data_IF_317883740957
#
_entry.id   IF_317883740957
#
_cell.length_a   1.000
_cell.length_b   1.000
_cell.length_c   1.000
_cell.angle_alpha   90.00
_cell.angle_beta   90.00
_cell.angle_gamma   90.00
#
_symmetry.space_group_name_H-M   'P 1'
#
loop_
_entity.id
_entity.type
_entity.pdbx_description
1 polymer ?
#
# COMPACT_ATOMS: atom_id res chain seq x y z
N UNK A 1 -17.75 30.98 22.11
CA UNK A 1 -18.28 30.77 21.00
C UNK A 1 -19.63 29.60 21.28
N UNK A 2 -20.70 29.86 20.57
CA UNK A 2 -21.49 28.32 20.33
C UNK A 2 -21.36 27.85 18.92
N UNK A 3 -21.19 26.78 18.88
CA UNK A 3 -20.85 25.77 17.84
C UNK A 3 -22.58 24.99 17.91
N UNK A 4 -23.38 24.79 16.78
CA UNK A 4 -24.45 24.15 16.59
C UNK A 4 -24.48 23.14 16.27
N UNK A 5 -24.16 21.05 16.60
CA UNK A 5 -23.71 20.63 15.96
C UNK A 5 -25.33 19.75 15.49
N UNK A 6 -25.60 19.23 14.05
CA UNK A 6 -26.48 18.88 13.49
C UNK A 6 -26.55 17.43 13.39
N UNK A 7 -26.48 15.93 14.00
CA UNK A 7 -26.40 15.08 13.50
C UNK A 7 -27.64 14.66 12.55
N UNK A 8 -27.63 14.72 11.35
CA UNK A 8 -29.02 14.24 10.56
C UNK A 8 -29.24 13.04 10.80
N UNK A 9 -28.17 11.89 10.18
CA UNK A 9 -28.76 10.37 10.57
C UNK A 9 -29.13 10.07 11.52
N UNK A 10 -29.13 10.50 13.08
CA UNK A 10 -29.44 9.98 14.27
C UNK A 10 -30.43 11.33 14.61
N UNK A 11 -30.91 12.36 13.90
CA UNK A 11 -31.77 13.41 14.55
C UNK A 11 -31.58 13.95 15.72
N UNK A 12 -29.98 14.02 15.99
CA UNK A 12 -29.67 14.80 17.10
C UNK A 12 -29.16 16.16 16.88
N UNK A 13 -28.88 16.92 17.97
CA UNK A 13 -28.65 18.27 17.95
C UNK A 13 -28.38 18.96 19.34
N UNK A 14 -26.88 19.16 19.56
CA UNK A 14 -26.06 19.53 20.38
C UNK A 14 -25.30 20.70 20.04
N UNK A 15 -25.46 21.68 21.32
CA UNK A 15 -24.19 23.25 21.56
C UNK A 15 -23.31 22.94 21.88
N UNK A 16 -22.45 23.50 21.59
CA UNK A 16 -20.73 23.66 22.08
C UNK A 16 -20.62 24.68 22.05
N UNK A 17 -19.73 24.91 23.56
CA UNK A 17 -19.42 26.28 24.16
C UNK A 17 -17.94 26.16 24.00
N UNK A 18 -17.40 26.64 22.89
CA UNK A 18 -15.45 26.87 22.97
C UNK A 18 -15.05 28.50 22.75
N UNK A 19 -13.64 28.65 23.28
CA UNK A 19 -13.20 30.01 23.38
C UNK A 19 -13.04 29.92 21.96
N UNK A 20 -12.94 30.99 21.51
CA UNK A 20 -12.50 31.25 20.27
C UNK A 20 -11.18 30.98 19.87
N UNK A 21 -10.44 31.70 20.65
CA UNK A 21 -8.65 31.80 20.25
C UNK A 21 -7.74 30.03 20.50
N UNK A 22 -8.47 29.69 21.09
CA UNK A 22 -8.44 27.71 21.34
C UNK A 22 -9.31 27.41 20.00
N UNK A 23 -10.63 27.68 19.89
CA UNK A 23 -10.82 26.58 18.30
C UNK A 23 -9.72 27.10 17.29
N UNK A 24 -9.93 28.54 16.72
CA UNK A 24 -8.84 29.12 15.91
C UNK A 24 -7.57 28.25 16.00
N UNK A 25 -6.82 28.22 17.11
CA UNK A 25 -5.90 27.32 17.00
C UNK A 25 -5.35 26.28 16.76
N UNK A 26 -6.53 25.04 17.56
CA UNK A 26 -6.34 23.89 17.20
C UNK A 26 -6.97 23.52 16.44
N UNK A 27 -7.84 24.22 15.51
CA UNK A 27 -8.39 23.65 14.17
C UNK A 27 -8.81 24.99 13.70
N UNK A 28 -7.74 24.56 12.74
CA UNK A 28 -6.77 26.00 11.50
C UNK A 28 -8.18 25.99 9.95
N UNK A 29 -8.58 25.02 10.33
CA UNK A 29 -10.16 25.37 9.56
C UNK A 29 -11.02 26.17 9.37
N UNK A 30 -11.41 26.61 10.70
CA UNK A 30 -11.92 27.94 11.24
C UNK A 30 -11.00 28.75 11.21
N UNK A 31 -10.24 29.30 11.09
CA UNK A 31 -8.66 30.21 11.19
C UNK A 31 -8.86 31.32 9.68
N UNK A 32 -9.65 30.41 8.65
CA UNK A 32 -9.66 30.55 7.57
C UNK A 32 -11.31 31.79 7.32
N UNK A 33 -12.56 31.08 7.69
CA UNK A 33 -13.30 31.86 8.09
C UNK A 33 -13.03 33.34 9.53
N UNK A 34 -12.41 32.64 10.08
CA UNK A 34 -12.84 33.36 11.28
C UNK A 34 -12.07 34.67 11.87
N UNK A 35 -10.58 34.79 10.77
CA UNK A 35 -9.67 35.63 11.23
C UNK A 35 -10.15 36.96 10.47
N UNK A 36 -11.10 37.49 9.80
CA UNK A 36 -11.61 38.36 8.52
C UNK A 36 -11.69 39.64 9.56
N UNK A 37 -12.78 39.71 10.51
CA UNK A 37 -12.91 41.19 11.12
C UNK A 37 -13.35 41.25 12.09
N UNK A 38 -12.90 41.32 13.42
CA UNK A 38 -13.38 41.87 15.04
C UNK A 38 -14.64 42.26 15.35
N UNK A 39 -15.44 42.86 14.30
CA UNK A 39 -16.63 43.47 14.76
C UNK A 39 -17.67 42.37 13.90
N UNK A 40 -17.74 41.58 13.39
CA UNK A 40 -18.84 41.27 12.52
C UNK A 40 -19.47 39.41 13.12
N UNK A 41 -18.84 39.53 14.65
CA UNK A 41 -18.49 38.31 15.31
C UNK A 41 -19.71 38.47 16.16
N UNK A 42 -20.71 39.08 16.68
CA UNK A 42 -21.78 38.83 17.74
C UNK A 42 -22.64 38.13 16.89
N UNK A 43 -22.63 37.93 15.15
CA UNK A 43 -23.52 37.67 14.03
C UNK A 43 -23.78 36.83 14.07
N UNK A 44 -22.04 35.68 14.26
CA UNK A 44 -21.78 34.63 13.40
C UNK A 44 -22.06 33.30 13.92
N UNK A 45 -23.30 32.73 13.84
CA UNK A 45 -23.86 31.40 14.01
C UNK A 45 -22.94 30.03 13.16
N UNK A 46 -22.08 29.79 14.09
CA UNK A 46 -21.51 28.38 13.37
C UNK A 46 -22.01 26.93 13.73
N UNK A 47 -22.68 26.48 12.42
CA UNK A 47 -23.60 25.12 12.16
C UNK A 47 -22.61 24.24 11.96
N UNK A 48 -22.65 22.97 12.41
CA UNK A 48 -21.42 21.68 11.43
C UNK A 48 -22.93 20.63 11.80
N UNK A 49 -22.78 20.11 10.33
CA UNK A 49 -23.17 18.53 10.01
C UNK A 49 -22.37 17.60 10.37
N UNK A 50 -22.48 16.66 11.24
CA UNK A 50 -21.82 15.95 11.89
C UNK A 50 -22.30 14.95 12.55
N UNK A 51 -21.67 13.71 13.07
CA UNK A 51 -21.52 12.85 14.30
C UNK A 51 -21.43 13.26 15.66
N UNK A 52 -22.44 13.25 15.93
CA UNK A 52 -22.38 14.85 17.37
C UNK A 52 -21.54 14.17 18.38
N UNK A 53 -21.42 12.49 18.36
CA UNK A 53 -20.68 12.20 19.54
C UNK A 53 -19.09 12.08 19.25
N UNK A 54 -18.28 12.13 17.76
CA UNK A 54 -17.43 12.48 17.48
C UNK A 54 -16.94 13.85 17.59
N UNK A 55 -17.81 14.64 17.29
CA UNK A 55 -17.37 16.29 17.47
C UNK A 55 -17.39 16.34 19.35
N UNK A 56 -18.32 15.87 19.89
CA UNK A 56 -17.78 15.86 20.87
C UNK A 56 -16.82 15.27 21.64
N UNK A 57 -16.17 14.41 21.07
CA UNK A 57 -14.32 13.99 21.49
C UNK A 57 -13.93 14.86 20.85
N UNK A 58 -13.70 15.57 19.62
CA UNK A 58 -13.13 16.96 19.14
C UNK A 58 -12.61 18.13 20.35
N UNK A 59 -14.06 18.17 20.71
CA UNK A 59 -14.12 19.17 21.41
C UNK A 59 -13.57 19.57 22.68
N UNK A 60 -13.70 17.70 23.30
CA UNK A 60 -12.68 17.21 24.57
C UNK A 60 -11.33 17.58 24.13
N UNK A 61 -11.11 17.10 23.16
CA UNK A 61 -9.45 16.73 22.66
C UNK A 61 -8.65 17.92 22.44
N UNK A 62 -9.68 19.06 21.97
CA UNK A 62 -9.34 20.83 21.97
C UNK A 62 -9.34 21.16 23.38
N UNK A 63 -10.16 20.93 24.07
CA UNK A 63 -9.94 21.06 25.71
C UNK A 63 -9.12 20.72 26.44
N UNK A 64 -8.43 19.68 26.05
CA UNK A 64 -7.13 18.69 27.17
C UNK A 64 -6.51 19.80 27.77
N UNK A 65 -6.06 20.68 27.28
CA UNK A 65 -5.07 21.81 27.96
C UNK A 65 -5.34 22.73 28.80
N UNK A 66 -7.09 22.86 29.45
CA UNK A 66 -7.57 23.98 29.31
C UNK A 66 -7.69 23.48 31.08
N UNK A 67 -8.02 24.72 31.83
CA UNK A 67 -7.58 24.43 33.43
C UNK A 67 -9.12 23.88 33.78
N UNK A 68 -10.21 24.23 32.88
CA UNK A 68 -11.64 23.33 32.86
C UNK A 68 -11.59 22.17 33.31
N UNK A 69 -10.68 21.40 32.43
CA UNK A 69 -10.29 19.81 32.28
C UNK A 69 -9.35 19.14 32.76
N UNK A 70 -8.95 19.69 34.12
CA UNK A 70 -7.67 18.80 34.96
C UNK A 70 -8.62 17.85 35.81
N UNK A 71 -9.75 17.53 35.69
CA UNK A 71 -10.45 16.51 36.27
C UNK A 71 -10.78 15.43 35.42
N UNK A 72 -11.16 16.00 34.20
CA UNK A 72 -11.72 15.08 32.94
C UNK A 72 -10.95 14.55 32.23
N UNK A 73 -11.27 13.07 31.90
CA UNK A 73 -10.57 12.22 31.24
C UNK A 73 -10.03 12.10 29.90
N UNK A 74 -8.72 12.56 29.92
CA UNK A 74 -8.85 12.66 27.91
C UNK A 74 -9.32 11.68 27.31
N UNK A 75 -10.18 12.17 26.28
CA UNK A 75 -10.61 11.60 25.27
C UNK A 75 -9.82 10.00 24.45
N UNK A 76 -10.26 9.07 24.67
CA UNK A 76 -9.13 8.07 24.21
C UNK A 76 -9.58 7.63 22.74
N UNK A 77 -8.91 6.81 22.00
CA UNK A 77 -9.13 6.72 20.64
C UNK A 77 -9.15 5.11 20.74
N UNK A 78 -10.38 4.72 19.84
CA UNK A 78 -10.92 3.59 19.87
C UNK A 78 -10.89 3.04 18.46
N UNK A 79 -10.80 1.65 18.40
CA UNK A 79 -10.93 1.16 17.23
C UNK A 79 -12.26 1.46 16.52
N UNK A 80 -13.49 1.76 16.97
CA UNK A 80 -14.87 2.00 16.36
C UNK A 80 -15.13 3.30 16.41
N UNK A 81 -14.18 4.07 16.74
CA UNK A 81 -14.02 5.78 16.67
C UNK A 81 -12.97 6.50 15.44
N UNK A 82 -12.19 5.95 15.93
CA UNK A 82 -10.93 6.44 15.19
C UNK A 82 -10.55 6.96 14.07
N UNK A 83 -11.49 6.49 12.97
CA UNK A 83 -11.45 6.67 11.12
C UNK A 83 -12.29 7.87 10.91
N UNK A 84 -13.70 8.00 11.87
CA UNK A 84 -14.55 9.20 11.80
C UNK A 84 -13.55 10.31 12.29
N UNK A 85 -13.10 9.85 13.32
CA UNK A 85 -12.29 10.97 14.28
C UNK A 85 -10.66 11.35 13.54
N UNK A 86 -10.15 10.38 12.31
CA UNK A 86 -9.58 10.86 11.58
C UNK A 86 -9.88 11.46 10.25
N UNK A 87 -10.89 11.31 9.70
CA UNK A 87 -11.04 12.04 9.13
C UNK A 87 -11.85 13.61 8.97
N UNK A 88 -12.12 13.63 10.16
CA UNK A 88 -13.14 14.72 10.97
C UNK A 88 -12.11 15.39 11.67
N UNK A 89 -10.75 15.24 11.53
CA UNK A 89 -9.54 16.06 12.31
C UNK A 89 -8.52 16.40 11.17
N UNK A 90 -8.63 15.35 9.72
CA UNK A 90 -8.04 16.18 8.60
C UNK A 90 -8.97 16.93 7.95
N UNK A 91 -10.31 17.28 8.23
CA UNK A 91 -11.34 18.50 7.13
C UNK A 91 -10.99 19.42 8.42
N UNK A 92 -11.22 19.43 9.50
CA UNK A 92 -10.86 20.54 10.76
C UNK A 92 -9.37 21.21 11.08
N UNK A 93 -8.22 20.37 9.75
CA UNK A 93 -6.83 20.70 9.76
C UNK A 93 -6.06 20.68 11.41
N UNK A 94 -6.86 19.57 12.14
CA UNK A 94 -6.16 19.28 12.87
C UNK A 94 -4.74 18.25 13.24
N UNK A 95 -3.70 18.84 12.43
CA UNK A 95 -2.39 17.85 12.13
C UNK A 95 -1.82 17.03 13.45
N UNK A 96 -1.37 17.47 14.74
CA UNK A 96 -1.47 17.04 15.96
C UNK A 96 -2.04 15.39 15.98
N UNK A 97 -3.58 15.90 15.95
CA UNK A 97 -4.71 14.88 16.22
C UNK A 97 -4.65 13.95 14.94
N UNK A 98 -4.73 14.28 13.60
CA UNK A 98 -4.16 13.23 12.17
C UNK A 98 -3.49 12.62 12.60
N UNK A 99 -1.76 12.65 12.81
CA UNK A 99 -0.73 11.84 13.04
C UNK A 99 -1.42 11.09 14.25
N UNK A 100 -1.61 11.50 15.42
CA UNK A 100 -1.88 10.51 16.35
C UNK A 100 -2.77 9.59 15.54
N UNK A 101 -4.39 9.83 15.53
CA UNK A 101 -4.75 8.69 14.55
C UNK A 101 -4.01 8.03 13.88
N UNK A 102 -3.14 8.53 12.65
CA UNK A 102 -2.52 7.87 11.64
C UNK A 102 -1.61 6.56 12.35
N UNK A 103 -1.29 7.06 13.61
CA UNK A 103 -0.23 5.75 14.23
C UNK A 103 -1.05 5.11 15.12
N UNK A 104 -2.18 5.41 15.62
CA UNK A 104 -2.94 4.54 16.43
C UNK A 104 -3.69 3.64 14.92
N UNK A 105 -3.97 3.82 13.76
CA UNK A 105 -4.35 3.41 12.40
C UNK A 105 -3.40 2.09 12.57
N UNK A 106 -1.57 2.06 12.62
CA UNK A 106 -0.98 1.28 12.03
C UNK A 106 -0.84 0.69 12.93
N UNK A 107 -0.75 0.93 14.54
CA UNK A 107 -0.79 -0.53 15.91
C UNK A 107 -1.95 -0.87 15.98
N UNK A 108 -2.82 -0.37 15.36
CA UNK A 108 -4.48 -1.20 16.03
C UNK A 108 -5.06 -1.83 14.88
N UNK A 109 -4.90 -1.65 13.44
CA UNK A 109 -5.40 -1.80 12.70
C UNK A 109 -6.39 -3.23 12.07
N UNK A 110 -5.78 -4.53 12.86
CA UNK A 110 -6.60 -5.62 13.19
C UNK A 110 -7.87 -5.24 13.71
N UNK A 111 -7.91 -4.41 14.91
CA UNK A 111 -8.74 -4.06 15.48
C UNK A 111 -9.90 -3.25 14.78
N UNK A 112 -9.28 -2.11 13.66
CA UNK A 112 -9.93 -1.21 13.45
C UNK A 112 -11.15 -2.17 12.17
N UNK A 113 -10.21 -2.77 11.11
CA UNK A 113 -10.92 -3.94 10.15
C UNK A 113 -12.08 -4.34 10.79
N UNK A 114 -11.87 -5.33 11.75
CA UNK A 114 -13.25 -5.94 12.96
C UNK A 114 -14.52 -5.24 13.18
N UNK A 115 -14.60 -3.97 13.66
CA UNK A 115 -15.30 -3.05 13.34
C UNK A 115 -16.38 -2.45 12.61
N UNK A 116 -17.72 -2.40 12.85
CA UNK A 116 -18.36 -1.93 11.63
C UNK A 116 -18.00 -0.44 10.92
N UNK A 117 -16.99 -0.46 10.68
CA UNK A 117 -16.28 1.17 9.90
C UNK A 117 -16.44 1.46 8.96
N UNK A 118 -16.46 2.58 7.97
CA UNK A 118 -16.72 2.96 6.67
C UNK A 118 -15.22 3.28 6.37
N UNK A 119 -14.35 2.47 5.84
CA UNK A 119 -12.81 3.14 5.38
C UNK A 119 -12.73 3.70 3.90
N UNK A 120 -13.91 3.18 3.29
CA UNK A 120 -14.10 4.06 2.01
C UNK A 120 -13.88 5.38 1.74
N UNK A 121 -14.11 6.19 2.92
CA UNK A 121 -14.28 7.98 2.76
C UNK A 121 -12.61 8.09 3.32
N UNK A 122 -12.02 7.39 3.24
CA UNK A 122 -10.15 7.67 3.85
C UNK A 122 -9.70 8.38 2.31
N UNK A 123 -9.52 9.54 2.28
CA UNK A 123 -8.88 10.17 1.30
C UNK A 123 -7.37 9.67 0.71
N UNK A 124 -7.19 9.52 -1.02
CA UNK A 124 -5.78 9.19 -0.96
C UNK A 124 -4.69 9.62 -0.43
N UNK A 125 -4.59 10.92 0.30
CA UNK A 125 -3.27 11.31 0.67
C UNK A 125 -3.70 10.68 2.20
N UNK A 126 -4.15 10.49 2.84
CA UNK A 126 -4.60 9.49 4.38
C UNK A 126 -4.28 8.13 3.94
N UNK A 127 -4.29 7.44 3.27
CA UNK A 127 -4.20 6.23 2.89
C UNK A 127 -2.73 6.07 2.91
N UNK A 128 -2.31 7.28 1.82
CA UNK A 128 -1.16 6.95 1.25
C UNK A 128 0.16 6.70 2.61
N UNK A 129 -0.17 7.60 3.39
CA UNK A 129 0.16 8.53 4.55
C UNK A 129 0.53 6.97 5.52
N UNK A 130 -1.09 6.74 5.51
CA UNK A 130 -1.14 5.46 6.42
C UNK A 130 -0.41 3.84 5.97
N UNK A 131 -0.23 3.97 4.57
CA UNK A 131 0.51 2.54 3.49
C UNK A 131 1.48 2.79 3.97
N UNK A 132 2.54 3.63 4.00
CA UNK A 132 3.78 4.07 4.03
C UNK A 132 4.18 3.89 5.54
N UNK A 133 3.46 3.60 6.72
CA UNK A 133 3.75 3.47 7.89
C UNK A 133 3.80 1.51 7.87
N UNK A 134 3.45 0.80 6.89
CA UNK A 134 3.29 -0.53 7.57
C UNK A 134 3.92 -0.86 5.82
N UNK A 135 5.12 -2.14 6.50
CA UNK A 135 5.42 -2.99 5.61
C UNK A 135 4.85 -3.87 4.89
N UNK A 136 5.50 -4.39 4.01
CA UNK A 136 4.67 -4.98 2.70
C UNK A 136 4.09 -6.32 3.64
N UNK A 137 5.06 -7.17 4.87
CA UNK A 137 5.00 -8.08 5.78
C UNK A 137 3.68 -8.02 6.52
N UNK A 138 3.83 -6.59 7.35
CA UNK A 138 2.63 -6.32 8.31
C UNK A 138 1.47 -6.25 7.54
N UNK A 139 1.29 -5.61 6.11
CA UNK A 139 0.10 -5.67 5.23
C UNK A 139 -0.49 -7.09 5.04
N UNK A 140 0.67 -8.01 4.73
CA UNK A 140 0.20 -9.61 4.22
C UNK A 140 -0.69 -10.67 6.13
N UNK A 141 -0.13 -9.61 7.01
CA UNK A 141 -0.49 -10.31 7.82
C UNK A 141 -1.37 -9.62 8.80
N UNK A 142 -2.38 -8.65 8.01
CA UNK A 142 -3.61 -8.39 8.47
C UNK A 142 -4.78 -9.26 8.45
N UNK A 143 -5.59 -9.23 9.16
CA UNK A 143 -6.67 -10.41 9.66
C UNK A 143 -8.27 -9.24 9.05
N UNK A 144 -7.90 -9.10 7.92
CA UNK A 144 -9.03 -8.45 7.28
C UNK A 144 -9.66 -8.91 5.81
N UNK A 145 -11.08 -10.35 6.31
CA UNK A 145 -11.43 -10.95 5.81
C UNK A 145 -12.50 -10.55 4.88
N UNK A 146 -13.07 -8.78 4.92
CA UNK A 146 -13.79 -8.51 4.84
C UNK A 146 -13.19 -7.09 3.08
N UNK A 147 -11.93 -7.61 3.16
CA UNK A 147 -11.17 -6.48 2.54
C UNK A 147 -11.62 -5.25 2.48
N UNK A 148 -11.73 -4.38 3.58
CA UNK A 148 -12.16 -3.20 3.90
C UNK A 148 -10.80 -2.26 3.54
N UNK A 149 -10.12 -2.72 3.94
CA UNK A 149 -8.77 -1.92 3.77
C UNK A 149 -7.13 -2.62 3.13
N UNK A 150 -7.16 -3.93 3.11
CA UNK A 150 -5.85 -4.73 3.11
C UNK A 150 -5.50 -4.48 0.95
N UNK A 151 -6.47 -4.42 1.08
CA UNK A 151 -6.48 -4.39 -1.35
C UNK A 151 -5.37 -2.88 -1.29
N UNK A 152 -6.43 -1.94 -0.59
CA UNK A 152 -6.11 -0.34 -0.55
C UNK A 152 -4.47 -0.23 -0.37
N UNK A 153 -4.23 -1.03 0.70
CA UNK A 153 -3.08 -0.84 1.47
C UNK A 153 -1.96 -1.53 -0.02
N UNK A 154 -2.43 -2.37 -0.91
CA UNK A 154 -1.33 -3.10 -1.22
C UNK A 154 -1.48 -2.47 -3.07
N UNK A 155 -2.62 -1.84 -3.30
CA UNK A 155 -2.77 -0.48 -4.06
C UNK A 155 -1.50 0.01 -4.32
N UNK A 156 -1.53 1.13 -2.71
CA UNK A 156 -0.30 2.21 -2.78
C UNK A 156 0.94 1.35 -2.65
N UNK A 157 1.16 -0.03 -2.06
CA UNK A 157 2.71 -0.47 -2.15
C UNK A 157 2.93 -0.87 -3.72
N UNK A 158 1.91 -1.10 -4.27
CA UNK A 158 2.10 -1.29 -6.18
C UNK A 158 2.47 0.06 -6.79
N UNK A 159 1.64 1.24 -6.25
CA UNK A 159 1.87 2.69 -6.76
C UNK A 159 3.26 2.80 -6.22
N UNK A 160 3.85 2.59 -5.08
CA UNK A 160 5.29 2.73 -4.23
C UNK A 160 6.24 2.05 -5.00
N UNK A 161 5.94 1.36 -5.60
CA UNK A 161 6.89 0.20 -6.41
C UNK A 161 7.05 0.94 -7.86
N UNK A 162 5.91 1.63 -8.54
CA UNK A 162 6.50 2.36 -9.79
C UNK A 162 7.49 3.93 -9.69
N UNK A 163 7.26 4.42 -8.29
CA UNK A 163 7.83 5.75 -7.71
C UNK A 163 9.22 5.76 -7.75
N UNK A 164 10.19 6.02 -8.99
CA UNK A 164 11.16 6.41 -8.90
C UNK A 164 12.17 7.10 -7.94
N UNK A 165 11.14 7.94 -7.27
CA UNK A 165 12.21 8.54 -6.27
C UNK A 165 11.77 8.05 -4.89
N UNK A 166 11.06 7.06 -4.34
CA UNK A 166 10.62 6.34 -3.22
C UNK A 166 11.54 5.56 -2.90
N UNK A 167 12.18 4.97 -1.57
CA UNK A 167 12.96 4.48 -1.38
C UNK A 167 11.97 3.59 -0.90
N UNK A 168 12.00 2.58 -0.94
CA UNK A 168 11.08 1.28 -0.53
C UNK A 168 12.06 0.36 0.29
N UNK A 169 11.24 0.34 1.56
CA UNK A 169 12.12 -0.70 2.75
C UNK A 169 12.37 -2.24 2.60
N UNK A 170 11.11 -2.53 1.51
CA UNK A 170 10.30 -4.04 1.02
C UNK A 170 11.17 -4.29 -0.07
N UNK A 171 11.83 -3.57 -0.83
CA UNK A 171 12.21 -4.12 -1.93
C UNK A 171 13.28 -3.24 -2.08
N UNK A 172 14.62 -3.49 -2.83
CA UNK A 172 15.96 -3.43 -3.29
C UNK A 172 15.14 -2.57 -4.66
N UNK A 173 14.85 -2.99 -5.56
CA UNK A 173 14.26 -2.53 -7.13
C UNK A 173 13.17 -2.19 -6.81
N UNK A 174 12.83 -0.94 -7.70
CA UNK A 174 11.66 -0.50 -8.49
C UNK A 174 11.35 -0.52 -9.94
N UNK A 175 9.61 -0.57 -10.04
CA UNK A 175 9.12 -1.22 -11.48
C UNK A 175 9.10 0.29 -12.05
N UNK A 176 10.00 1.40 -11.81
CA UNK A 176 9.16 2.62 -12.17
C UNK A 176 10.09 2.30 -14.03
N UNK A 177 10.92 1.85 -14.03
CA UNK A 177 11.35 0.97 -15.83
C UNK A 177 10.67 -0.40 -16.45
N UNK A 178 10.01 -0.88 -15.94
CA UNK A 178 9.58 -2.25 -16.49
C UNK A 178 8.91 -1.90 -17.53
N UNK A 179 9.43 -3.11 -18.56
CA UNK A 179 9.06 -3.43 -19.88
C UNK A 179 9.13 -5.20 -19.90
N UNK A 180 8.36 -5.23 -21.34
CA UNK A 180 8.19 -6.75 -21.61
C UNK A 180 9.38 -6.56 -22.58
N UNK A 181 10.68 -7.58 -23.10
CA UNK A 181 11.00 -7.44 -24.24
C UNK A 181 10.56 -8.84 -24.84
N UNK A 182 10.49 -8.07 -26.36
CA UNK A 182 9.94 -8.52 -27.30
C UNK A 182 10.30 -9.95 -27.88
N UNK A 183 11.76 -10.61 -27.26
CA UNK A 183 12.35 -11.79 -27.88
C UNK A 183 11.83 -12.69 -26.51
N UNK A 184 12.52 -12.56 -25.76
CA UNK A 184 12.35 -13.83 -24.47
C UNK A 184 11.25 -13.83 -23.67
N UNK A 185 10.44 -12.75 -23.86
CA UNK A 185 8.98 -11.99 -23.23
C UNK A 185 9.25 -12.04 -21.79
N UNK A 186 10.16 -11.88 -21.28
CA UNK A 186 10.41 -11.41 -19.75
C UNK A 186 9.79 -10.05 -19.64
N UNK A 187 9.39 -9.72 -18.45
CA UNK A 187 9.44 -8.48 -18.20
C UNK A 187 10.94 -7.79 -16.90
N UNK A 188 11.44 -7.27 -17.32
CA UNK A 188 12.96 -6.56 -16.77
C UNK A 188 12.57 -4.99 -16.72
N UNK A 189 13.06 -4.76 -16.30
CA UNK A 189 14.06 -3.07 -15.41
C UNK A 189 15.35 -3.11 -16.26
N UNK A 190 15.63 -1.68 -15.80
CA UNK A 190 17.06 -1.29 -16.46
C UNK A 190 17.87 -1.64 -15.74
N UNK A 191 17.47 -2.31 -14.55
CA UNK A 191 18.77 -3.06 -13.59
C UNK A 191 18.78 -4.56 -14.34
N UNK A 192 17.74 -5.02 -14.34
CA UNK A 192 17.55 -6.83 -14.23
C UNK A 192 17.98 -6.69 -15.61
N UNK A 193 17.58 -5.97 -17.19
CA UNK A 193 18.48 -6.29 -18.18
C UNK A 193 19.88 -6.46 -18.37
N UNK A 194 20.77 -5.86 -17.20
CA UNK A 194 22.09 -6.32 -17.72
C UNK A 194 22.08 -7.54 -16.31
N UNK A 195 21.56 -8.08 -16.22
CA UNK A 195 21.84 -9.32 -14.64
C UNK A 195 21.20 -10.68 -16.08
N UNK A 196 20.16 -10.69 -16.50
CA UNK A 196 19.66 -11.59 -16.57
C UNK A 196 19.82 -12.02 -18.74
N UNK A 197 20.00 -12.89 -18.48
CA UNK A 197 20.26 -13.32 -20.58
C UNK A 197 19.19 -13.25 -20.88
N UNK A 198 19.08 -12.68 -22.05
CA UNK A 198 17.90 -13.05 -23.06
C UNK A 198 17.98 -14.39 -23.81
N UNK A 199 17.50 -14.44 -25.47
CA UNK A 199 17.52 -15.73 -25.90
C UNK A 199 19.04 -15.74 -26.07
N UNK A 200 19.25 -17.50 -26.82
CA UNK A 200 20.62 -17.47 -27.03
C UNK A 200 21.42 -16.54 -28.03
N UNK A 201 22.52 -15.85 -27.98
CA UNK A 201 22.94 -15.22 -29.25
C UNK A 201 22.69 -13.17 -29.13
N UNK A 202 21.69 -13.35 -28.19
CA UNK A 202 21.71 -11.57 -27.67
C UNK A 202 22.73 -11.64 -26.64
N UNK A 203 23.50 -12.12 -26.41
CA UNK A 203 24.74 -11.51 -25.62
C UNK A 203 26.13 -11.12 -26.41
N UNK A 204 26.85 -9.88 -25.71
CA UNK A 204 27.97 -8.93 -26.23
C UNK A 204 28.76 -8.92 -25.23
N UNK A 205 30.05 -8.24 -25.52
CA UNK A 205 31.04 -7.92 -24.38
C UNK A 205 31.37 -6.44 -24.33
N UNK A 206 31.48 -5.46 -23.44
CA UNK A 206 31.56 -4.52 -23.54
C UNK A 206 33.12 -3.55 -23.65
N UNK A 207 33.21 -2.47 -23.66
CA UNK A 207 35.14 -2.10 -24.16
C UNK A 207 35.60 -2.70 -22.50
N UNK A 208 35.10 -2.90 -21.67
CA UNK A 208 36.26 -3.72 -20.65
C UNK A 208 36.10 -5.11 -20.27
N UNK A 209 35.44 -5.82 -21.27
CA UNK A 209 35.70 -7.30 -21.27
C UNK A 209 34.15 -8.15 -20.40
N UNK A 210 33.24 -6.85 -19.60
CA UNK A 210 31.77 -7.78 -19.48
C UNK A 210 30.66 -8.01 -20.14
N UNK A 211 30.12 -9.29 -20.11
CA UNK A 211 29.35 -9.76 -20.80
C UNK A 211 27.82 -8.59 -20.59
N UNK A 212 27.56 -8.51 -21.77
CA UNK A 212 26.23 -7.50 -21.30
C UNK A 212 24.95 -8.58 -22.62
N UNK A 213 23.74 -8.16 -22.05
CA UNK A 213 22.54 -8.86 -22.62
C UNK A 213 21.91 -7.88 -23.26
N UNK A 214 21.06 -8.41 -24.46
CA UNK A 214 20.82 -7.45 -25.17
C UNK A 214 19.18 -7.46 -25.53
N UNK A 215 18.30 -6.67 -24.69
CA UNK A 215 16.70 -7.07 -24.88
C UNK A 215 16.45 -5.76 -25.90
N UNK A 216 15.37 -6.17 -26.42
CA UNK A 216 14.39 -5.64 -26.91
C UNK A 216 12.58 -5.09 -26.54
N UNK A 217 12.65 -3.84 -26.20
CA UNK A 217 11.04 -3.38 -25.78
C UNK A 217 10.29 -3.59 -26.38
N UNK A 218 9.34 -4.39 -25.87
CA UNK A 218 7.89 -4.42 -27.16
C UNK A 218 7.30 -3.30 -26.70
N UNK A 219 6.91 -2.24 -28.00
CA UNK A 219 6.32 -1.12 -28.32
C UNK A 219 5.15 -1.35 -28.02
N UNK A 220 4.44 -2.50 -28.06
CA UNK A 220 2.96 -2.91 -27.94
C UNK A 220 2.83 -2.96 -26.52
N UNK A 221 3.38 -3.54 -25.73
CA UNK A 221 2.90 -3.65 -24.51
C UNK A 221 2.95 -2.41 -23.29
N UNK A 222 1.67 -2.23 -23.16
CA UNK A 222 1.37 -1.17 -21.72
C UNK A 222 1.26 -1.86 -19.82
N UNK A 223 1.82 -0.95 -19.30
CA UNK A 223 2.37 -1.10 -18.37
C UNK A 223 0.76 -1.53 -17.07
N UNK A 224 -0.19 -0.21 -17.38
CA UNK A 224 -1.42 -0.78 -17.58
C UNK A 224 -2.34 -1.62 -17.34
N UNK A 225 -1.94 -2.14 -18.43
CA UNK A 225 -3.38 -3.12 -19.35
C UNK A 225 -2.55 -3.85 -18.64
N UNK A 226 -1.03 -4.52 -18.19
CA UNK A 226 -0.96 -5.60 -17.87
C UNK A 226 -1.44 -5.69 -16.20
N UNK A 227 -1.12 -5.08 -15.62
CA UNK A 227 -1.58 -4.75 -14.07
C UNK A 227 -3.33 -5.49 -13.77
N UNK A 228 -3.61 -4.57 -15.08
CA UNK A 228 -4.99 -5.21 -14.98
C UNK A 228 -5.49 -6.05 -15.49
N UNK A 229 -4.46 -7.04 -16.39
CA UNK A 229 -4.68 -8.61 -16.89
C UNK A 229 -4.34 -9.37 -15.30
N UNK A 230 -3.53 -8.82 -14.78
CA UNK A 230 -2.74 -9.82 -13.18
C UNK A 230 -3.98 -9.70 -12.55
N UNK A 231 -4.92 -8.47 -12.62
CA UNK A 231 -5.84 -8.64 -11.26
C UNK A 231 -7.07 -9.37 -11.68
N UNK A 232 -7.43 -9.21 -12.95
CA UNK A 232 -8.26 -10.37 -13.31
C UNK A 232 -7.64 -11.46 -13.74
N UNK A 233 -6.48 -12.09 -13.58
CA UNK A 233 -5.98 -13.44 -13.26
C UNK A 233 -5.81 -13.43 -11.74
N UNK A 234 -5.67 -13.05 -11.04
CA UNK A 234 -5.29 -13.35 -9.63
C UNK A 234 -6.31 -13.18 -8.54
N UNK A 235 -7.33 -11.88 -9.08
CA UNK A 235 -8.74 -11.48 -8.73
C UNK A 235 -8.66 -10.92 -7.03
N UNK A 236 -7.05 -10.49 -6.84
CA UNK A 236 -6.32 -9.78 -5.69
C UNK A 236 -5.27 -8.76 -5.62
N UNK A 237 -5.46 -7.95 -5.44
CA UNK A 237 -4.16 -6.91 -5.28
C UNK A 237 -2.91 -7.21 -4.17
N UNK A 238 -3.17 -7.93 -3.21
CA UNK A 238 -1.87 -8.48 -2.92
C UNK A 238 -1.55 -9.39 -3.93
N UNK A 239 -1.81 -10.53 -4.77
CA UNK A 239 -1.36 -11.12 -5.57
C UNK A 239 -0.67 -10.34 -6.85
N UNK A 240 -1.05 -9.79 -7.15
CA UNK A 240 -0.59 -8.46 -8.08
C UNK A 240 0.44 -7.91 -7.45
N UNK A 241 0.67 -7.76 -6.39
CA UNK A 241 2.26 -7.21 -5.47
C UNK A 241 2.60 -8.07 -5.32
N UNK A 242 2.69 -9.13 -5.11
CA UNK A 242 3.77 -10.17 -4.87
C UNK A 242 4.51 -10.45 -6.33
N UNK A 243 3.31 -10.84 -6.91
CA UNK A 243 3.80 -11.52 -8.21
C UNK A 243 4.69 -9.67 -9.22
N UNK A 244 4.72 -8.50 -9.02
CA UNK A 244 5.30 -7.61 -9.26
C UNK A 244 6.43 -7.33 -8.56
N UNK A 245 6.34 -7.69 -7.16
CA UNK A 245 7.74 -7.84 -6.51
C UNK A 245 8.72 -8.95 -7.01
N UNK A 246 8.07 -9.99 -7.16
CA UNK A 246 8.83 -10.88 -7.48
C UNK A 246 9.89 -10.59 -8.70
N UNK A 247 8.66 -9.91 -9.52
CA UNK A 247 9.23 -9.80 -11.82
C UNK A 247 10.46 -8.95 -11.01
N UNK A 248 10.18 -7.66 -9.85
CA UNK A 248 11.58 -7.08 -10.32
C UNK A 248 12.91 -7.08 -9.35
N UNK A 249 12.27 -7.87 -8.03
CA UNK A 249 13.39 -8.82 -7.52
C UNK A 249 14.24 -9.79 -7.85
N UNK A 250 15.59 -9.75 -7.69
CA UNK A 250 16.22 -10.82 -8.28
C UNK A 250 17.81 -11.40 -7.24
N UNK A 251 17.78 -12.33 -7.44
CA UNK A 251 18.44 -13.31 -6.45
C UNK A 251 19.95 -14.13 -7.19
N UNK A 252 20.59 -14.22 -6.49
CA UNK A 252 21.59 -15.34 -7.24
C UNK A 252 22.09 -16.57 -6.61
N UNK A 253 22.10 -17.45 -7.12
CA UNK A 253 22.26 -18.82 -6.93
C UNK A 253 23.64 -19.13 -6.05
N UNK A 254 23.68 -19.39 -4.91
CA UNK A 254 24.85 -19.70 -4.58
C UNK A 254 26.35 -21.05 -5.03
N UNK A 255 25.32 -21.77 -6.26
CA UNK A 255 25.45 -22.72 -6.56
C UNK A 255 26.34 -22.43 -7.96
N UNK A 256 25.52 -22.05 -9.18
CA UNK A 256 25.84 -22.05 -10.22
C UNK A 256 25.92 -20.60 -10.37
N UNK A 257 26.18 -19.61 -9.42
CA UNK A 257 26.07 -17.89 -9.18
C UNK A 257 25.41 -17.38 -10.65
N UNK A 258 24.28 -17.40 -11.36
CA UNK A 258 23.60 -17.01 -11.99
C UNK A 258 22.50 -16.59 -11.29
N UNK A 259 22.34 -15.22 -12.13
CA UNK A 259 20.95 -13.95 -11.47
C UNK A 259 19.81 -14.73 -12.04
N UNK A 260 18.69 -14.61 -10.88
CA UNK A 260 17.30 -15.02 -11.65
C UNK A 260 16.49 -14.03 -10.64
N UNK A 261 15.04 -13.85 -11.90
CA UNK A 261 14.17 -13.11 -10.69
C UNK A 261 13.62 -14.17 -9.41
N UNK A 262 12.72 -13.12 -8.58
CA UNK A 262 12.71 -13.60 -7.31
C UNK A 262 11.24 -14.49 -7.87
N UNK A 263 10.50 -14.13 -8.96
CA UNK A 263 9.11 -15.16 -9.68
C UNK A 263 9.70 -16.42 -10.19
N UNK A 264 11.06 -16.25 -10.24
CA UNK A 264 11.50 -17.48 -10.63
C UNK A 264 11.98 -18.39 -9.47
N UNK A 265 12.25 -18.60 -8.46
CA UNK A 265 12.68 -19.15 -7.40
C UNK A 265 12.64 -20.73 -7.33
N UNK A 266 11.06 -20.83 -7.71
CA UNK A 266 10.88 -22.35 -7.36
C UNK A 266 11.78 -22.86 -9.16
N UNK A 267 12.23 -22.24 -10.20
CA UNK A 267 12.27 -22.42 -11.53
C UNK A 267 14.31 -22.91 -10.95
N UNK A 268 14.40 -24.02 -10.20
CA UNK A 268 15.93 -24.25 -10.05
C UNK A 268 16.54 -24.83 -11.93
N UNK A 269 17.36 -23.97 -12.23
CA UNK A 269 17.84 -23.98 -13.61
C UNK A 269 19.28 -25.22 -13.85
N UNK A 270 20.03 -25.40 -12.33
CA UNK A 270 20.73 -26.35 -11.79
C UNK A 270 20.32 -27.67 -11.80
N UNK A 271 20.20 -28.81 -11.97
CA UNK A 271 20.50 -30.42 -11.91
C UNK A 271 21.92 -30.73 -11.61
N UNK A 272 22.46 -31.16 -10.97
CA UNK A 272 23.50 -32.29 -10.48
C UNK A 272 23.41 -33.74 -11.10
N UNK A 273 22.36 -33.99 -11.91
CA UNK A 273 22.12 -35.30 -12.87
C UNK A 273 21.93 -34.76 -13.92
N UNK A 274 21.69 -35.45 -15.13
CA UNK A 274 21.44 -35.20 -16.79
C UNK A 274 19.91 -35.38 -16.36
N UNK A 275 19.18 -34.75 -17.29
CA UNK A 275 17.53 -35.81 -17.37
C UNK A 275 17.90 -37.03 -18.17
N UNK A 276 16.56 -37.73 -17.58
CA UNK A 276 16.58 -39.22 -17.86
C UNK A 276 15.06 -39.23 -18.61
N UNK A 277 14.98 -39.54 -19.27
CA UNK A 277 13.75 -39.37 -20.35
C UNK A 277 13.09 -41.25 -20.65
N UNK A 278 11.82 -41.50 -19.57
CA UNK A 278 11.82 -42.94 -19.39
C UNK A 278 11.27 -43.60 -20.61
N UNK A 279 11.85 -44.41 -21.10
CA UNK A 279 11.81 -45.21 -22.33
C UNK A 279 10.52 -45.86 -22.75
N UNK A 280 9.15 -45.49 -23.28
CA UNK A 280 8.05 -45.75 -23.16
C UNK A 280 7.67 -47.33 -23.34
N UNK A 281 8.02 -48.20 -21.83
CA UNK A 281 7.92 -49.69 -21.52
C UNK A 281 6.71 -49.66 -20.60
N UNK A 282 6.54 -48.58 -19.65
CA UNK A 282 6.16 -48.73 -18.54
C UNK A 282 4.53 -47.85 -18.49
N UNK A 283 3.07 -48.26 -18.29
CA UNK A 283 2.25 -47.82 -18.51
C UNK A 283 1.47 -46.58 -17.54
N UNK A 284 1.26 -45.97 -18.24
CA UNK A 284 0.76 -44.30 -17.16
C UNK A 284 1.78 -43.20 -17.23
N UNK A 285 3.02 -43.13 -18.09
CA UNK A 285 3.22 -41.84 -18.21
C UNK A 285 3.47 -41.09 -19.89
N UNK A 286 3.26 -40.10 -19.54
CA UNK A 286 3.48 -38.75 -20.96
C UNK A 286 4.55 -39.15 -21.63
N UNK A 287 4.70 -39.75 -22.70
CA UNK A 287 5.82 -40.12 -23.87
C UNK A 287 6.34 -38.32 -24.27
N UNK A 288 7.33 -38.45 -23.81
CA UNK A 288 8.74 -37.23 -24.34
C UNK A 288 8.70 -36.41 -22.75
N UNK A 289 8.29 -36.63 -21.64
CA UNK A 289 8.20 -36.23 -20.56
C UNK A 289 9.96 -36.54 -20.09
N UNK A 290 10.72 -35.73 -19.48
CA UNK A 290 12.24 -35.81 -18.84
C UNK A 290 11.89 -35.78 -17.66
N UNK A 291 12.83 -36.20 -16.76
CA UNK A 291 12.88 -36.25 -15.06
C UNK A 291 14.08 -36.09 -14.73
N UNK A 292 14.29 -34.86 -13.89
CA UNK A 292 15.35 -34.75 -13.11
C UNK A 292 16.11 -35.64 -11.61
N UNK A 293 16.60 -36.36 -12.30
CA UNK A 293 16.97 -37.31 -11.00
C UNK A 293 17.12 -36.47 -8.88
N UNK A 294 17.80 -35.34 -9.50
CA UNK A 294 18.06 -34.87 -8.50
C UNK A 294 16.93 -33.94 -7.84
N UNK A 295 16.38 -34.13 -8.45
CA UNK A 295 15.04 -32.92 -7.56
C UNK A 295 13.96 -33.55 -8.43
N UNK A 296 13.62 -34.56 -8.94
CA UNK A 296 12.56 -35.36 -9.75
C UNK A 296 11.61 -33.83 -10.69
N UNK A 297 12.08 -33.09 -11.28
CA UNK A 297 11.31 -31.97 -12.02
C UNK A 297 11.41 -32.53 -12.96
N UNK A 298 10.02 -32.40 -13.91
CA UNK A 298 9.53 -32.90 -14.94
C UNK A 298 9.98 -31.67 -16.11
N UNK A 299 10.47 -32.22 -17.42
CA UNK A 299 10.69 -30.81 -18.56
C UNK A 299 10.66 -32.30 -19.78
N UNK A 300 9.38 -31.17 -20.63
CA UNK A 300 9.73 -31.50 -21.75
C UNK A 300 10.71 -31.55 -22.85
#
# INVERSE_FOLDING_TARGET
MVIHVCDEAKNLKEDFICPRDLLISEMKYFAEYLSVDAQRWEEVDISVHCDVHIFNWLIKYVKRNTKENKDCEMPTLEPGNVISILISSEFLKMDSLVEQCIQYCHKNMNAIVATPCNMNCINANLLTRIADLFTHNEVDDLKDKKDKFRSKLFCKKIERLFDPEYLNPDSRNNAATLYRCCLCKKLLTKETERRIPCIPGKINVDQHGNIIYIHIRDKTWDVHEYLNSLFEELKSWRDVYWRLWGTVNWLTCSRCYQTFLCIEFSHCQYHSETVIYPTAGSSLSSVGTGIYPCCNQKVL
#
